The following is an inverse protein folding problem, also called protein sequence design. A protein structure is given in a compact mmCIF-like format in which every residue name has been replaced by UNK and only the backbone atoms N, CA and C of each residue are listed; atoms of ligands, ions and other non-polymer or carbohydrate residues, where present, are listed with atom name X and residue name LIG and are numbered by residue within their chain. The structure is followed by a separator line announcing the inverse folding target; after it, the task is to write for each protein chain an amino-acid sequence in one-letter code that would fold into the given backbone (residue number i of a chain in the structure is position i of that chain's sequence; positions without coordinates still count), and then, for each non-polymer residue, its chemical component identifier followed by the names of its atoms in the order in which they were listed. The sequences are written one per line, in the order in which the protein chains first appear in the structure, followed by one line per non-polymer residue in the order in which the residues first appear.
data_IF_845738049155
#
_entry.id   IF_845738049155
#
_cell.length_a   1.000
_cell.length_b   1.000
_cell.length_c   1.000
_cell.angle_alpha   90.00
_cell.angle_beta   90.00
_cell.angle_gamma   90.00
#
_symmetry.space_group_name_H-M   'P 1'
#
loop_
_entity.id
_entity.type
_entity.pdbx_description
1 polymer ?
#
# COMPACT_ATOMS: atom_id res chain seq x y z
N UNK A 1 1.10 -20.70 21.20
CA UNK A 1 1.79 -19.05 19.81
C UNK A 1 0.62 -17.91 19.65
N UNK A 2 -0.44 -18.05 18.68
CA UNK A 2 -1.65 -16.64 18.58
C UNK A 2 -1.69 -16.79 20.38
N UNK A 3 -2.05 -17.35 21.42
CA UNK A 3 -2.26 -16.73 22.22
C UNK A 3 -1.31 -15.92 23.23
N UNK A 4 -0.24 -16.02 22.35
CA UNK A 4 1.10 -15.22 23.12
C UNK A 4 1.48 -14.08 22.27
N UNK A 5 1.06 -14.30 20.97
CA UNK A 5 0.69 -12.91 20.12
C UNK A 5 0.00 -12.20 20.36
N UNK A 6 -1.25 -12.39 20.79
CA UNK A 6 -2.24 -11.51 21.02
C UNK A 6 -2.18 -10.88 22.42
N UNK A 7 -1.44 -11.50 23.63
CA UNK A 7 -1.70 -10.83 24.95
C UNK A 7 -0.02 -9.79 24.63
N UNK A 8 0.56 -10.01 24.26
CA UNK A 8 1.64 -9.08 23.78
C UNK A 8 1.38 -7.92 22.63
N UNK A 9 0.58 -8.00 22.07
CA UNK A 9 -0.15 -6.91 20.93
C UNK A 9 -0.98 -6.14 22.23
N UNK A 10 -1.87 -6.83 23.19
CA UNK A 10 -2.69 -6.43 23.86
C UNK A 10 -1.84 -5.49 24.54
N UNK A 11 -0.93 -6.03 25.08
CA UNK A 11 -0.38 -5.08 26.14
C UNK A 11 0.27 -3.94 25.80
N UNK A 12 0.94 -3.95 24.48
CA UNK A 12 1.89 -2.48 23.78
C UNK A 12 0.78 -1.71 23.66
N UNK A 13 -0.35 -1.94 23.18
CA UNK A 13 -1.13 -1.07 22.65
C UNK A 13 -2.62 -0.43 23.98
N UNK A 14 -2.24 -1.24 25.08
CA UNK A 14 -2.72 -1.00 26.28
C UNK A 14 -1.90 0.52 27.01
N UNK A 15 -0.71 -0.20 27.04
CA UNK A 15 0.00 0.68 27.04
C UNK A 15 0.71 2.19 26.60
N UNK A 16 0.39 1.98 25.01
CA UNK A 16 0.44 3.17 24.20
C UNK A 16 -0.70 3.97 24.72
N UNK A 17 -2.39 3.06 24.67
CA UNK A 17 -3.22 3.98 25.05
C UNK A 17 -3.14 4.49 26.30
N UNK A 18 -2.71 4.21 27.41
CA UNK A 18 -2.65 4.60 28.68
C UNK A 18 -1.30 6.07 29.00
N UNK A 19 -0.07 5.86 28.12
CA UNK A 19 0.86 7.17 27.95
C UNK A 19 0.35 8.11 27.12
N UNK A 20 -0.81 7.95 25.95
CA UNK A 20 -0.51 8.79 24.62
C UNK A 20 -2.15 8.56 24.65
N UNK A 21 -3.18 8.56 25.28
CA UNK A 21 -4.66 8.60 25.06
C UNK A 21 -5.07 9.49 23.83
N UNK A 22 -4.51 10.90 24.27
CA UNK A 22 -5.16 12.00 23.18
C UNK A 22 -4.40 12.13 22.32
N UNK A 23 -3.47 11.09 21.89
CA UNK A 23 -2.83 10.99 20.52
C UNK A 23 -3.09 10.34 20.23
N UNK A 24 -3.78 9.16 20.33
CA UNK A 24 -3.87 7.38 20.22
C UNK A 24 -5.33 8.24 19.31
N UNK A 25 -5.94 8.99 20.06
CA UNK A 25 -7.71 9.17 19.51
C UNK A 25 -7.44 10.05 18.35
N UNK A 26 -6.21 11.28 18.28
CA UNK A 26 -6.33 11.58 17.25
C UNK A 26 -5.81 10.65 15.65
N UNK A 27 -4.77 9.89 16.09
CA UNK A 27 -4.61 8.91 15.23
C UNK A 27 -5.80 8.16 14.68
N UNK A 28 -6.87 7.29 15.49
CA UNK A 28 -8.23 7.09 15.27
C UNK A 28 -8.34 8.06 14.14
N UNK A 29 -9.30 9.25 14.30
CA UNK A 29 -9.55 9.87 13.96
C UNK A 29 -9.30 10.31 12.07
N UNK A 30 -8.05 10.80 12.45
CA UNK A 30 -7.53 10.67 10.72
C UNK A 30 -7.46 9.71 10.16
N UNK A 31 -7.32 8.47 10.89
CA UNK A 31 -7.27 7.07 9.99
C UNK A 31 -8.42 7.08 9.14
N UNK A 32 -9.69 7.34 9.92
CA UNK A 32 -11.26 7.03 9.59
C UNK A 32 -11.37 7.89 8.63
N UNK A 33 -10.61 9.64 8.83
CA UNK A 33 -10.70 10.68 7.32
C UNK A 33 -10.13 10.00 6.05
N UNK A 34 -8.81 9.40 6.65
CA UNK A 34 -8.15 8.65 5.13
C UNK A 34 -8.93 7.52 4.62
N UNK A 35 -9.39 6.73 5.34
CA UNK A 35 -10.41 5.43 4.84
C UNK A 35 -11.27 6.21 4.14
N UNK A 36 -12.19 7.15 4.42
CA UNK A 36 -13.37 7.50 3.61
C UNK A 36 -12.45 8.16 2.34
N UNK A 37 -11.38 8.46 2.32
CA UNK A 37 -10.54 9.49 1.13
C UNK A 37 -10.22 8.34 0.18
N UNK A 38 -9.68 7.48 0.84
CA UNK A 38 -8.50 6.07 -0.15
C UNK A 38 -10.15 5.60 -0.53
N UNK A 39 -11.32 5.51 0.40
CA UNK A 39 -12.84 4.20 -0.60
C UNK A 39 -13.41 5.49 -1.55
N UNK A 40 -13.62 6.65 -1.76
CA UNK A 40 -14.22 7.46 -2.88
C UNK A 40 -12.80 7.41 -3.86
N UNK A 41 -11.35 8.10 -3.70
CA UNK A 41 -10.56 8.04 -4.83
C UNK A 41 -10.24 6.57 -5.52
N UNK A 42 -10.43 5.39 -4.43
CA UNK A 42 -9.74 4.34 -5.48
C UNK A 42 -11.18 4.15 -6.42
N UNK A 43 -12.38 4.57 -5.74
CA UNK A 43 -13.67 4.25 -6.84
C UNK A 43 -13.67 5.00 -8.20
N UNK A 44 -12.97 6.61 -7.47
CA UNK A 44 -13.24 7.11 -9.06
C UNK A 44 -12.12 6.92 -9.82
N UNK A 45 -10.76 6.42 -9.04
CA UNK A 45 -9.67 5.51 -10.04
C UNK A 45 -10.17 4.16 -10.95
N UNK A 46 -11.42 3.18 -10.05
CA UNK A 46 -11.56 2.17 -10.70
C UNK A 46 -12.46 2.65 -11.68
N UNK A 47 -13.64 3.45 -11.55
CA UNK A 47 -14.38 4.12 -12.58
C UNK A 47 -13.73 4.46 -13.67
N UNK A 48 -12.76 5.49 -13.58
CA UNK A 48 -12.21 6.17 -14.38
C UNK A 48 -11.54 4.93 -15.28
N UNK A 49 -10.42 4.08 -15.00
CA UNK A 49 -10.01 2.80 -15.97
C UNK A 49 -10.87 2.03 -16.54
N UNK A 50 -12.28 1.96 -16.26
CA UNK A 50 -13.42 1.25 -17.00
C UNK A 50 -13.71 2.22 -18.39
N UNK A 51 -13.41 3.50 -17.86
CA UNK A 51 -13.77 4.25 -19.16
C UNK A 51 -12.72 4.84 -20.24
N UNK A 52 -11.77 4.31 -19.72
CA UNK A 52 -10.56 4.89 -20.38
C UNK A 52 -10.39 3.59 -21.04
N UNK A 53 -10.50 3.99 -22.74
CA UNK A 53 -10.20 2.97 -23.96
C UNK A 53 -8.87 3.20 -24.23
N UNK A 54 -8.29 3.78 -24.30
CA UNK A 54 -6.98 4.36 -24.81
C UNK A 54 -5.67 3.86 -24.00
N UNK A 55 -5.84 3.35 -22.55
CA UNK A 55 -5.17 2.87 -21.94
C UNK A 55 -4.62 1.73 -22.48
N UNK A 56 -3.54 1.14 -22.38
CA UNK A 56 -3.01 0.13 -22.39
C UNK A 56 -3.09 -1.12 -21.12
N UNK A 57 -3.39 -2.24 -22.07
CA UNK A 57 -4.24 -3.34 -20.60
C UNK A 57 -3.77 -3.58 -19.65
N UNK A 58 -1.99 -3.30 -20.09
CA UNK A 58 -0.91 -3.72 -19.18
C UNK A 58 -1.08 -2.55 -17.91
N UNK A 59 -1.12 -1.51 -18.09
CA UNK A 59 -1.06 -0.43 -17.23
C UNK A 59 -2.48 -0.57 -16.47
N UNK A 60 -3.84 -0.24 -17.58
CA UNK A 60 -5.37 -0.58 -16.73
C UNK A 60 -4.65 -1.75 -15.57
N UNK A 61 -4.30 -2.57 -16.28
CA UNK A 61 -4.23 -4.01 -15.03
C UNK A 61 -3.55 -3.75 -13.87
N UNK A 62 -2.22 -2.79 -13.63
CA UNK A 62 -1.58 -2.55 -12.75
C UNK A 62 -1.84 -1.35 -11.96
N UNK A 63 -2.97 -0.30 -12.82
CA UNK A 63 -3.61 0.60 -11.79
C UNK A 63 -4.36 -0.13 -10.54
N UNK A 64 -5.34 -0.91 -11.76
CA UNK A 64 -6.93 -1.57 -10.97
C UNK A 64 -6.05 -2.50 -9.98
N UNK A 65 -5.00 -3.11 -10.09
CA UNK A 65 -4.39 -4.02 -8.70
C UNK A 65 -4.26 -2.73 -7.72
N UNK A 66 -3.70 -2.09 -8.32
CA UNK A 66 -3.75 -0.40 -6.79
C UNK A 66 -5.08 0.11 -6.31
N UNK A 67 -5.71 -0.14 -7.03
CA UNK A 67 -7.08 0.76 -6.47
C UNK A 67 -7.98 -0.74 -5.63
N UNK A 68 -7.64 -1.62 -6.17
CA UNK A 68 -8.26 -2.42 -5.76
C UNK A 68 -7.88 -3.10 -4.30
N UNK A 69 -6.69 -2.71 -3.90
CA UNK A 69 -5.99 -3.51 -2.77
C UNK A 69 -5.91 -2.31 -1.65
N UNK A 70 -6.18 -0.38 -2.65
CA UNK A 70 -6.19 0.47 -1.44
C UNK A 70 -7.76 0.83 -0.69
N UNK A 71 -8.70 -0.09 -2.09
CA UNK A 71 -10.17 0.15 -1.57
C UNK A 71 -10.15 -0.70 -0.52
N UNK A 72 -9.29 -2.11 -0.96
CA UNK A 72 -9.62 -3.09 0.63
C UNK A 72 -9.13 -2.58 1.75
N UNK A 73 -7.90 -1.68 1.88
CA UNK A 73 -7.18 -1.11 2.81
C UNK A 73 -8.44 -0.15 3.67
N UNK A 74 -9.33 0.93 2.80
CA UNK A 74 -9.91 1.74 3.07
C UNK A 74 -11.25 1.21 3.48
N UNK A 75 -12.05 0.29 3.13
CA UNK A 75 -12.97 -0.60 3.84
C UNK A 75 -12.52 -1.65 4.99
N UNK A 76 -11.66 -2.52 4.82
CA UNK A 76 -11.85 -3.27 6.06
C UNK A 76 -10.45 -2.83 7.01
N UNK A 77 -9.08 -2.76 6.44
CA UNK A 77 -8.24 -2.40 7.37
C UNK A 77 -8.45 -1.06 8.16
N UNK A 78 -8.58 0.20 7.47
CA UNK A 78 -8.82 1.07 8.76
C UNK A 78 -9.70 1.57 9.72
N UNK A 79 -10.98 0.93 9.15
CA UNK A 79 -11.96 0.73 9.94
C UNK A 79 -11.91 -0.19 11.14
N UNK A 80 -11.39 -1.45 10.80
CA UNK A 80 -11.22 -2.70 11.90
C UNK A 80 -10.08 -2.00 12.65
N UNK A 81 -9.13 -1.11 12.20
CA UNK A 81 -7.66 -0.51 13.22
C UNK A 81 -8.56 0.24 14.23
N UNK A 82 -9.73 1.54 13.37
CA UNK A 82 -10.40 2.68 14.39
C UNK A 82 -11.04 1.79 15.21
N UNK A 83 -12.01 0.46 15.28
CA UNK A 83 -12.45 -0.08 16.13
C UNK A 83 -11.75 -0.74 17.06
N UNK A 84 -10.98 -1.14 16.72
CA UNK A 84 -10.03 -1.70 18.19
C UNK A 84 -9.37 -0.86 18.86
N UNK A 85 -8.63 0.46 17.89
CA UNK A 85 -8.39 1.49 18.88
C UNK A 85 -9.34 2.22 19.80
N UNK A 86 -10.43 2.51 19.55
CA UNK A 86 -11.54 2.47 19.71
C UNK A 86 -12.08 1.71 21.52
N UNK A 87 -12.23 0.61 21.04
CA UNK A 87 -12.36 -0.44 22.19
C UNK A 87 -11.80 -0.38 23.01
N UNK A 88 -9.83 -0.15 22.42
CA UNK A 88 -9.21 0.08 23.87
C UNK A 88 -9.39 1.22 24.90
N UNK A 89 -9.55 2.56 24.13
CA UNK A 89 -9.64 3.70 24.61
C UNK A 89 -10.57 3.41 26.19
N UNK A 90 -11.93 2.73 25.44
CA UNK A 90 -13.25 2.67 26.18
C UNK A 90 -12.85 1.84 27.31
N UNK A 91 -12.25 0.68 27.38
CA UNK A 91 -11.77 -0.47 28.22
C UNK A 91 -10.69 0.50 29.25
N UNK A 92 -9.88 1.10 29.27
CA UNK A 92 -9.19 1.99 30.36
C UNK A 92 -10.48 2.99 31.37
N UNK A 93 -11.87 2.94 31.13
CA UNK A 93 -12.46 3.29 31.73
C UNK A 93 -13.09 2.10 32.19
N UNK A 94 -13.45 0.90 31.75
CA UNK A 94 -14.27 -0.07 32.65
C UNK A 94 -13.80 -1.67 31.92
N UNK A 95 -14.06 -2.76 33.04
CA UNK A 95 -14.36 -4.07 32.68
C UNK A 95 -13.17 -5.26 32.09
N UNK A 96 -12.39 -6.00 32.80
CA UNK A 96 -10.89 -6.72 32.67
C UNK A 96 -12.12 -7.91 32.42
N UNK A 97 -12.86 -8.44 31.95
CA UNK A 97 -13.51 -9.85 32.25
C UNK A 97 -14.22 -10.61 30.48
N UNK A 98 -14.15 -10.15 29.99
CA UNK A 98 -14.53 -10.63 28.80
C UNK A 98 -13.89 -11.09 27.29
N UNK A 99 -12.25 -10.14 27.39
CA UNK A 99 -11.26 -10.05 26.27
C UNK A 99 -10.41 -11.50 26.20
N UNK A 100 -10.28 -12.29 26.99
CA UNK A 100 -9.54 -13.22 26.87
C UNK A 100 -9.84 -14.15 26.03
N UNK A 101 -11.54 -14.46 25.71
CA UNK A 101 -11.96 -14.95 24.57
C UNK A 101 -12.09 -14.50 23.47
N UNK A 102 -11.97 -13.40 23.40
CA UNK A 102 -12.13 -12.81 22.26
C UNK A 102 -10.83 -13.01 21.34
N UNK A 103 -10.01 -12.53 21.72
CA UNK A 103 -8.17 -12.22 21.37
C UNK A 103 -7.72 -13.08 20.41
N UNK A 104 -7.69 -14.01 20.98
CA UNK A 104 -6.73 -15.02 19.60
C UNK A 104 -6.74 -14.83 18.42
N UNK A 105 -7.93 -15.03 18.09
CA UNK A 105 -8.70 -15.72 16.22
C UNK A 105 -8.71 -14.14 15.61
N UNK A 106 -9.62 -13.65 16.55
CA UNK A 106 -10.23 -12.25 15.71
C UNK A 106 -9.13 -10.96 16.04
N UNK A 107 -8.25 -11.08 17.07
CA UNK A 107 -7.29 -9.76 16.74
C UNK A 107 -5.82 -10.54 15.57
N UNK A 108 -5.52 -11.72 15.58
CA UNK A 108 -5.00 -12.57 14.63
C UNK A 108 -5.70 -12.65 13.18
N UNK A 109 -6.82 -12.81 12.59
CA UNK A 109 -7.42 -11.94 11.66
C UNK A 109 -7.50 -11.23 10.84
N UNK A 110 -7.89 -10.00 11.96
CA UNK A 110 -7.81 -8.37 11.76
C UNK A 110 -6.35 -8.43 11.66
N UNK A 111 -5.23 -8.58 12.34
CA UNK A 111 -4.01 -8.24 11.79
C UNK A 111 -3.47 -8.53 10.71
N UNK A 112 -3.85 -9.69 10.34
CA UNK A 112 -3.77 -9.94 8.63
C UNK A 112 -3.82 -9.45 7.64
N UNK A 113 -5.28 -8.69 7.78
CA UNK A 113 -5.94 -8.22 6.78
C UNK A 113 -5.37 -7.09 6.65
N UNK A 114 -5.08 -6.16 8.25
CA UNK A 114 -4.08 -5.17 8.10
C UNK A 114 -2.95 -4.64 7.45
N UNK A 115 -1.75 -5.87 7.82
CA UNK A 115 -1.12 -6.13 7.31
C UNK A 115 -0.80 -6.58 6.19
N UNK A 116 -1.57 -7.33 5.64
CA UNK A 116 -1.54 -8.24 4.11
C UNK A 116 -2.03 -7.72 2.98
N UNK A 117 -3.14 -6.76 3.46
CA UNK A 117 -3.89 -5.68 2.40
C UNK A 117 -2.70 -4.55 2.41
N UNK A 118 -2.01 -3.73 3.47
CA UNK A 118 -1.08 -3.06 3.09
C UNK A 118 0.42 -3.06 2.32
N UNK A 119 0.75 -4.26 2.58
CA UNK A 119 2.10 -4.91 2.48
C UNK A 119 1.79 -5.06 0.85
N UNK A 120 0.26 -5.48 0.34
CA UNK A 120 0.13 -5.85 -0.73
C UNK A 120 -0.20 -4.23 -1.75
N UNK A 121 -0.59 -3.26 -1.11
CA UNK A 121 -0.75 -1.87 -1.61
C UNK A 121 0.37 -1.75 -1.37
N UNK A 122 1.82 -1.59 -0.79
CA UNK A 122 2.84 -1.28 -1.16
C UNK A 122 3.54 -1.77 -1.66
N UNK A 123 3.75 -3.34 -2.46
CA UNK A 123 3.96 -4.06 -3.30
C UNK A 123 3.71 -3.84 -4.82
N UNK A 124 2.39 -3.23 -4.74
CA UNK A 124 1.75 -2.80 -6.23
C UNK A 124 2.68 -1.44 -6.34
N UNK A 125 2.89 -0.04 -5.76
CA UNK A 125 3.24 0.83 -6.05
C UNK A 125 4.51 0.87 -6.22
N UNK A 126 5.60 -0.35 -5.65
CA UNK A 126 6.85 -0.54 -6.05
C UNK A 126 6.84 -1.25 -7.54
N UNK A 127 5.94 -2.23 -8.42
CA UNK A 127 5.74 -2.52 -9.09
C UNK A 127 5.31 -1.60 -10.07
N UNK A 128 4.46 -0.75 -9.93
CA UNK A 128 4.56 0.46 -10.77
C UNK A 128 4.99 1.35 -11.02
N UNK A 129 6.24 1.64 -10.21
CA UNK A 129 7.31 2.31 -10.00
C UNK A 129 8.93 1.81 -11.40
N UNK A 130 8.72 0.19 -10.75
CA UNK A 130 9.57 -1.22 -11.82
C UNK A 130 9.25 -0.60 -13.34
N UNK A 131 7.81 -0.90 -13.46
CA UNK A 131 7.46 -0.95 -14.61
C UNK A 131 7.17 0.73 -15.34
N UNK A 132 7.22 1.13 -14.91
CA UNK A 132 7.31 2.64 -15.65
C UNK A 132 8.85 3.15 -16.13
N UNK A 133 9.62 2.40 -14.70
CA UNK A 133 11.28 2.95 -15.09
C UNK A 133 11.67 1.78 -16.13
N UNK A 134 10.76 0.77 -16.25
CA UNK A 134 11.26 -0.31 -17.24
C UNK A 134 10.89 0.25 -18.82
N UNK A 135 9.99 0.97 -18.96
CA UNK A 135 8.65 1.47 -20.05
C UNK A 135 10.02 2.65 -20.71
N UNK A 136 10.47 3.55 -19.41
CA UNK A 136 11.20 4.95 -19.84
C UNK A 136 12.59 4.05 -20.46
N UNK A 137 13.30 3.21 -19.80
CA UNK A 137 14.40 2.80 -20.37
C UNK A 137 14.89 1.74 -21.51
N UNK A 138 13.37 1.23 -21.89
CA UNK A 138 13.49 0.01 -22.96
C UNK A 138 12.55 0.95 -23.98
N UNK A 139 12.05 1.50 -24.00
CA UNK A 139 11.49 2.29 -24.98
C UNK A 139 10.64 1.13 -26.26
N UNK A 140 11.51 0.95 -26.73
CA UNK A 140 10.99 0.16 -28.20
C UNK A 140 10.65 -1.57 -27.83
N UNK A 141 11.77 -2.04 -26.99
CA UNK A 141 11.21 -3.48 -26.26
C UNK A 141 10.65 -3.06 -25.44
N UNK A 142 9.85 -2.47 -24.91
CA UNK A 142 9.27 -2.51 -23.70
C UNK A 142 8.43 -3.69 -23.70
N UNK A 143 7.77 -3.40 -25.26
CA UNK A 143 6.13 -4.04 -25.35
C UNK A 143 6.11 -5.65 -25.62
N UNK A 144 7.35 -5.97 -25.76
CA UNK A 144 8.09 -7.16 -26.12
C UNK A 144 8.11 -8.05 -24.74
N UNK A 145 8.61 -7.48 -23.97
CA UNK A 145 9.11 -8.09 -22.55
C UNK A 145 7.74 -7.56 -21.36
N UNK A 146 7.13 -7.18 -21.78
CA UNK A 146 6.24 -6.77 -20.31
C UNK A 146 4.90 -6.52 -21.51
N UNK A 147 4.47 -7.56 -21.25
CA UNK A 147 2.90 -9.07 -21.87
C UNK A 147 2.06 -8.98 -20.61
N UNK A 148 0.78 -8.72 -21.05
CA UNK A 148 -0.52 -8.71 -20.09
C UNK A 148 -0.29 -10.38 -19.15
N UNK A 149 0.23 -11.11 -19.73
CA UNK A 149 0.04 -12.79 -19.27
C UNK A 149 0.87 -13.26 -18.39
N UNK A 150 2.42 -12.00 -18.29
CA UNK A 150 3.18 -12.17 -17.06
C UNK A 150 3.04 -11.10 -16.29
N UNK A 151 2.60 -9.85 -16.58
CA UNK A 151 2.06 -8.99 -15.56
C UNK A 151 1.34 -9.60 -14.59
N UNK A 152 0.02 -10.44 -15.01
CA UNK A 152 -0.53 -11.21 -14.22
C UNK A 152 -0.18 -11.53 -13.34
N UNK A 153 0.70 -12.56 -13.89
CA UNK A 153 1.91 -13.97 -12.63
C UNK A 153 2.60 -13.11 -12.14
N UNK A 154 2.84 -11.93 -12.23
CA UNK A 154 3.71 -11.13 -11.53
C UNK A 154 2.38 -10.71 -10.07
N UNK A 155 1.53 -9.70 -10.80
CA UNK A 155 0.61 -9.50 -9.32
C UNK A 155 0.11 -10.53 -8.90
N UNK A 156 -0.17 -11.72 -9.72
CA UNK A 156 -0.48 -12.78 -8.44
C UNK A 156 0.42 -13.46 -7.62
N UNK A 157 2.16 -13.43 -7.98
CA UNK A 157 3.08 -13.51 -7.26
C UNK A 157 3.02 -12.84 -5.88
N UNK A 158 2.66 -11.19 -6.21
CA UNK A 158 2.56 -9.77 -5.27
C UNK A 158 1.83 -10.31 -4.41
N UNK A 159 0.16 -10.95 -4.58
CA UNK A 159 -1.27 -11.30 -3.37
C UNK A 159 0.19 -12.26 -2.97
N UNK A 160 0.08 -13.57 -3.04
CA UNK A 160 0.92 -14.64 -2.00
C UNK A 160 1.98 -14.36 -1.27
N UNK A 161 3.36 -13.29 -2.17
CA UNK A 161 4.01 -12.97 -1.36
C UNK A 161 3.72 -12.13 -0.21
N UNK A 162 2.39 -11.25 -0.44
CA UNK A 162 2.17 -9.85 1.34
C UNK A 162 1.13 -11.23 1.56
N UNK A 163 0.79 -12.33 1.71
CA UNK A 163 0.35 -13.09 2.18
C UNK A 163 1.09 -13.88 3.17
N UNK A 164 2.19 -14.46 2.45
CA UNK A 164 3.11 -15.39 3.64
C UNK A 164 4.16 -13.93 3.87
N UNK A 165 4.20 -13.08 3.59
CA UNK A 165 5.03 -12.28 4.18
C UNK A 165 4.12 -12.00 5.80
N UNK A 166 3.02 -11.89 5.42
CA UNK A 166 1.82 -11.27 6.66
C UNK A 166 2.02 -12.63 7.64
N UNK A 167 1.79 -13.49 7.29
CA UNK A 167 1.66 -14.80 7.87
C UNK A 167 2.73 -14.72 8.80
N UNK A 168 4.47 -14.68 8.10
CA UNK A 168 5.65 -14.73 9.28
C UNK A 168 5.60 -13.81 9.70
N UNK A 169 5.08 -12.09 9.78
CA UNK A 169 5.45 -11.06 10.80
C UNK A 169 4.30 -11.82 11.89
N UNK A 170 3.47 -12.50 11.37
CA UNK A 170 2.50 -12.64 12.69
C UNK A 170 2.84 -14.01 13.67
N UNK A 171 3.65 -14.97 12.94
CA UNK A 171 3.66 -16.11 13.94
C UNK A 171 5.38 -16.02 13.99
N UNK A 172 6.19 -14.86 13.60
CA UNK A 172 7.70 -15.03 13.91
C UNK A 172 8.37 -13.44 14.51
N UNK A 173 7.27 -13.29 15.60
CA UNK A 173 7.58 -12.02 15.62
C UNK A 173 9.07 -11.17 16.20
N UNK A 174 9.98 -12.09 17.28
CA UNK A 174 11.26 -11.53 17.38
C UNK A 174 12.37 -10.88 16.27
N UNK A 175 12.01 -11.48 15.55
CA UNK A 175 13.06 -10.86 14.12
C UNK A 175 12.29 -9.84 13.06
N UNK A 176 11.24 -9.79 13.37
CA UNK A 176 9.95 -9.90 11.75
C UNK A 176 9.84 -7.95 12.03
N UNK A 177 9.88 -7.59 13.00
CA UNK A 177 9.57 -6.25 13.06
C UNK A 177 10.88 -5.25 12.93
N UNK A 178 11.86 -5.72 13.00
CA UNK A 178 12.70 -4.72 12.44
C UNK A 178 13.30 -4.82 11.11
N UNK A 179 12.85 -6.53 10.73
CA UNK A 179 13.02 -6.77 9.10
C UNK A 179 11.87 -6.21 8.41
N UNK A 180 10.59 -5.91 8.68
CA UNK A 180 9.76 -4.97 8.09
C UNK A 180 9.97 -3.70 7.87
N UNK A 181 10.41 -3.59 9.18
CA UNK A 181 10.17 -1.94 8.95
C UNK A 181 12.04 -1.46 8.21
N UNK A 182 12.72 -2.42 7.86
CA UNK A 182 13.89 -2.31 7.13
C UNK A 182 13.78 -1.89 5.56
N UNK A 183 12.68 -3.38 5.41
CA UNK A 183 12.29 -3.75 4.52
C UNK A 183 11.37 -2.95 3.59
N UNK A 184 10.40 -1.83 4.68
CA UNK A 184 9.49 -1.05 4.42
C UNK A 184 10.37 0.30 3.98
N UNK A 185 11.03 0.22 4.37
CA UNK A 185 12.23 1.74 4.53
C UNK A 185 13.14 1.41 2.91
N UNK A 186 13.88 0.66 3.05
CA UNK A 186 14.71 0.13 1.70
C UNK A 186 13.13 0.24 0.44
N UNK A 187 11.87 0.08 0.42
CA UNK A 187 11.18 -0.09 -0.53
C UNK A 187 10.90 1.95 -0.87
N UNK A 188 10.66 1.99 0.19
CA UNK A 188 10.40 3.97 0.44
C UNK A 188 11.13 4.72 -0.59
N UNK A 189 12.62 4.23 -0.20
CA UNK A 189 13.99 4.50 -0.73
C UNK A 189 13.77 4.51 -2.27
N UNK A 190 13.76 2.74 -2.57
CA UNK A 190 13.77 2.87 -3.72
C UNK A 190 12.71 2.95 -4.59
N UNK A 191 11.41 3.17 -4.43
CA UNK A 191 10.24 3.72 -5.34
C UNK A 191 10.51 5.36 -5.40
N UNK A 192 10.98 6.39 -4.47
CA UNK A 192 11.26 7.84 -4.47
C UNK A 192 12.61 7.52 -5.36
N UNK A 193 13.68 7.42 -5.33
CA UNK A 193 14.68 6.82 -6.06
C UNK A 193 14.02 7.27 -8.34
N UNK A 194 13.32 5.64 -8.12
CA UNK A 194 12.78 5.41 -9.14
C UNK A 194 12.05 6.94 -9.87
N UNK A 195 11.16 7.09 -9.03
CA UNK A 195 10.03 8.54 -9.61
C UNK A 195 11.31 9.52 -9.65
N UNK A 196 12.00 10.16 -8.90
CA UNK A 196 12.90 11.03 -8.97
C UNK A 196 13.59 10.45 -10.31
N UNK A 197 14.09 9.83 -10.55
CA UNK A 197 15.06 9.31 -12.09
C UNK A 197 13.78 9.50 -13.10
N UNK A 198 12.57 9.06 -12.96
CA UNK A 198 11.52 8.76 -14.35
C UNK A 198 10.93 10.47 -14.61
N UNK A 199 11.29 11.18 -13.31
CA UNK A 199 10.65 12.85 -13.25
C UNK A 199 12.05 12.97 -14.53
N UNK A 200 13.76 12.80 -14.02
CA UNK A 200 14.53 13.29 -15.07
C UNK A 200 14.37 13.27 -16.37
N UNK A 201 14.46 12.10 -16.67
CA UNK A 201 14.09 11.70 -17.85
C UNK A 201 12.78 12.35 -18.88
N UNK A 202 12.00 12.24 -18.38
CA UNK A 202 10.46 12.47 -19.04
C UNK A 202 11.07 14.11 -19.14
N UNK A 203 11.45 14.96 -17.95
CA UNK A 203 11.89 16.33 -18.28
C UNK A 203 12.64 16.59 -18.96
N UNK A 204 14.05 15.99 -19.15
CA UNK A 204 15.23 15.96 -20.07
C UNK A 204 14.54 16.21 -21.66
N UNK A 205 13.30 14.47 -21.93
CA UNK A 205 12.39 14.37 -23.57
C UNK A 205 11.68 16.06 -24.09
N UNK A 206 10.81 16.21 -22.31
CA UNK A 206 10.77 17.34 -22.62
C UNK A 206 10.64 18.07 -23.38
N UNK A 207 11.67 19.03 -22.68
CA UNK A 207 12.75 19.82 -22.99
C UNK A 207 13.39 19.71 -24.57
N UNK A 208 13.84 18.25 -24.55
CA UNK A 208 14.09 18.31 -26.24
C UNK A 208 12.90 18.45 -26.91
N UNK A 209 12.18 18.05 -26.93
CA UNK A 209 10.70 18.22 -28.03
C UNK A 209 10.24 19.78 -28.20
N UNK A 210 10.31 20.89 -27.22
CA UNK A 210 10.23 21.91 -27.41
C UNK A 210 11.36 22.66 -27.78
N UNK A 211 12.83 22.29 -27.33
CA UNK A 211 14.07 23.05 -28.40
C UNK A 211 13.41 22.54 -29.90
N UNK A 212 13.50 21.56 -30.27
CA UNK A 212 13.10 20.69 -32.01
C UNK A 212 11.73 21.94 -32.50
N UNK A 213 10.89 22.14 -32.03
CA UNK A 213 9.63 22.84 -32.37
C UNK A 213 10.29 24.40 -32.08
N UNK A 214 10.89 25.09 -31.54
CA UNK A 214 11.63 26.21 -31.37
C UNK A 214 12.46 26.71 -32.75
N UNK A 215 12.91 25.33 -33.16
CA UNK A 215 13.72 25.63 -34.19
C UNK A 215 12.86 25.22 -35.59
N UNK A 216 11.69 24.13 -35.53
CA UNK A 216 11.56 24.08 -36.97
C UNK A 216 10.02 25.95 -37.06
N UNK A 217 9.88 26.30 -36.06
CA UNK A 217 9.05 27.52 -36.45
C UNK A 217 10.25 29.01 -36.47
N UNK A 218 11.60 28.99 -35.98
CA UNK A 218 12.29 29.21 -37.12
C UNK A 218 13.04 29.64 -38.09
N UNK A 219 12.64 28.04 -38.78
CA UNK A 219 13.21 27.86 -40.19
C UNK A 219 11.61 28.10 -41.15
N UNK A 220 10.92 28.14 -40.54
CA UNK A 220 9.79 28.42 -41.86
C UNK A 220 8.91 29.64 -41.77
N UNK A 221 9.78 30.42 -41.09
CA UNK A 221 9.86 32.12 -41.02
C UNK A 221 11.02 32.65 -42.45
#
# INVERSE_FOLDING_TARGET
MELQFCQERLKELTQLVHLHGNVMLSFCVLNLVFSFVAVLGNVLVIRALWKASLIPPTIKTLFLSLAISDLCVGILSQPVFGVITAMMLRRLSNVQHNFALFCPTVLTVCYFFIFGLSLASFLNVIIIALDTLLAVRLHLRYQELVTLKRLIIVLVALWITSAIGTSIFIFLPQGSRLTGAVIGFLGIILTTVAYIYIYKVVRFHRNQIRCQFQVQNRQGL
#
